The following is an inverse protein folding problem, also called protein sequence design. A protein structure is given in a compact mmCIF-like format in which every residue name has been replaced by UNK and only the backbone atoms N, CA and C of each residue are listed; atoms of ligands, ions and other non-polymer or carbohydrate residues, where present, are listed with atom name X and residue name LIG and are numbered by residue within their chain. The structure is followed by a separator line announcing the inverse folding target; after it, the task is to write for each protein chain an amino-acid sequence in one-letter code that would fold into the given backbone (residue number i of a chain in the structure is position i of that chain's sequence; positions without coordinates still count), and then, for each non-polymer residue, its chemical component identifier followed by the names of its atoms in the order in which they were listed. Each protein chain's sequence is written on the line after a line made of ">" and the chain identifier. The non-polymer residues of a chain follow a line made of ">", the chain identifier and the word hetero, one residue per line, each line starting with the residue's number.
data_IF_074823531339
#
_entry.id   IF_074823531339
#
_cell.length_a   1.000
_cell.length_b   1.000
_cell.length_c   1.000
_cell.angle_alpha   90.00
_cell.angle_beta   90.00
_cell.angle_gamma   90.00
#
_symmetry.space_group_name_H-M   'P 1'
#
loop_
_entity.id
_entity.type
_entity.pdbx_description
1 polymer ?
#
# COMPACT_ATOMS: atom_id res chain seq x y z
N UNK A 1 -54.00 -0.50 -1.08
CA UNK A 1 -53.28 -1.92 -1.00
C UNK A 1 -52.68 -1.97 0.36
N UNK A 2 -53.12 -1.79 1.60
CA UNK A 2 -53.55 -3.22 2.02
C UNK A 2 -52.23 -3.76 2.85
N UNK A 3 -52.11 -4.54 4.06
CA UNK A 3 -53.30 -4.89 4.90
C UNK A 3 -52.85 -4.47 6.26
N UNK A 4 -53.61 -4.50 7.24
CA UNK A 4 -53.78 -4.94 8.71
C UNK A 4 -52.61 -5.96 9.14
N UNK A 5 -52.26 -6.44 9.99
CA UNK A 5 -53.09 -7.67 11.25
C UNK A 5 -52.36 -7.77 12.10
N UNK A 6 -53.07 -7.73 13.50
CA UNK A 6 -52.63 -8.26 14.78
C UNK A 6 -52.28 -7.58 15.71
N UNK A 7 -53.35 -7.28 16.78
CA UNK A 7 -53.81 -7.67 17.44
C UNK A 7 -53.84 -9.07 18.10
N UNK A 8 -53.84 -9.08 19.36
CA UNK A 8 -54.47 -9.65 20.43
C UNK A 8 -53.53 -10.11 21.89
N UNK A 9 -54.38 -9.50 22.86
CA UNK A 9 -54.33 -10.18 23.92
C UNK A 9 -53.65 -9.65 25.43
N UNK A 10 -53.95 -9.43 26.58
CA UNK A 10 -54.71 -10.06 27.43
C UNK A 10 -55.56 -8.59 28.19
N UNK A 11 -56.76 -9.02 28.33
CA UNK A 11 -58.31 -9.11 29.60
C UNK A 11 -57.97 -8.29 30.20
N UNK A 12 -59.29 -7.00 30.53
CA UNK A 12 -60.04 -6.52 31.40
C UNK A 12 -60.80 -7.46 32.28
N UNK A 13 -60.31 -7.33 33.56
CA UNK A 13 -61.27 -8.27 34.66
C UNK A 13 -61.84 -6.92 35.42
N UNK A 14 -62.94 -6.48 34.90
CA UNK A 14 -63.52 -5.78 35.89
C UNK A 14 -64.39 -7.18 37.05
N UNK A 15 -65.23 -6.18 37.74
CA UNK A 15 -65.92 -7.15 38.86
C UNK A 15 -65.38 -7.19 40.48
N UNK A 16 -65.83 -6.59 41.47
CA UNK A 16 -66.73 -7.06 42.14
C UNK A 16 -67.37 -5.74 42.99
N UNK A 17 -68.12 -5.44 42.56
CA UNK A 17 -69.11 -4.72 42.83
C UNK A 17 -69.53 -5.20 44.65
N UNK A 18 -69.59 -4.49 45.71
CA UNK A 18 -70.46 -4.96 47.11
C UNK A 18 -71.53 -4.96 46.83
N UNK A 19 -72.35 -6.29 46.74
CA UNK A 19 -73.34 -6.71 46.77
C UNK A 19 -73.95 -6.82 48.39
N UNK A 20 -74.63 -5.89 48.90
CA UNK A 20 -75.04 -6.18 50.41
C UNK A 20 -76.45 -7.92 49.74
N UNK A 21 -76.35 -8.58 50.71
CA UNK A 21 -76.90 -9.75 50.66
C UNK A 21 -77.18 -9.89 52.17
N UNK A 22 -78.72 -9.36 52.83
CA UNK A 22 -79.41 -10.01 53.76
C UNK A 22 -79.25 -11.12 53.30
N UNK A 23 -78.49 -12.17 55.06
CA UNK A 23 -78.93 -13.58 55.32
C UNK A 23 -79.18 -13.37 56.47
N UNK A 24 -80.88 -13.42 57.46
CA UNK A 24 -81.12 -14.54 58.26
C UNK A 24 -80.69 -15.66 58.50
N UNK A 25 -79.88 -15.99 59.49
CA UNK A 25 -79.64 -17.29 59.67
C UNK A 25 -79.51 -17.55 61.40
N UNK A 26 -80.41 -17.91 61.92
CA UNK A 26 -79.81 -18.41 63.02
C UNK A 26 -79.19 -19.68 63.33
N UNK A 27 -77.56 -19.85 64.00
CA UNK A 27 -76.88 -21.16 63.74
C UNK A 27 -76.05 -20.95 65.53
N UNK A 28 -76.26 -20.82 66.45
CA UNK A 28 -76.15 -22.10 67.46
C UNK A 28 -74.71 -21.47 68.08
N UNK A 29 -74.35 -21.45 69.10
CA UNK A 29 -73.56 -21.28 69.71
C UNK A 29 -72.55 -22.43 69.87
N UNK A 30 -71.34 -22.37 69.39
CA UNK A 30 -70.50 -23.36 70.19
C UNK A 30 -69.10 -23.11 68.93
N UNK A 31 -68.32 -21.89 69.57
CA UNK A 31 -66.84 -21.66 68.80
C UNK A 31 -66.27 -21.69 70.13
N UNK A 32 -65.27 -23.34 70.11
CA UNK A 32 -63.68 -22.97 70.83
C UNK A 32 -62.75 -22.33 70.55
N UNK A 33 -62.50 -21.52 71.40
CA UNK A 33 -61.37 -20.67 71.39
C UNK A 33 -60.36 -19.94 70.57
N UNK A 34 -61.41 -19.05 70.09
CA UNK A 34 -60.87 -18.01 69.33
C UNK A 34 -61.51 -16.41 70.22
N UNK A 35 -60.78 -15.68 70.75
CA UNK A 35 -60.99 -14.10 71.10
C UNK A 35 -61.68 -13.64 69.83
N UNK A 36 -63.15 -13.13 70.11
CA UNK A 36 -63.96 -12.63 69.17
C UNK A 36 -63.62 -11.11 69.05
N UNK A 37 -62.63 -10.91 68.18
CA UNK A 37 -62.35 -9.67 67.86
C UNK A 37 -63.49 -9.04 67.74
N UNK A 38 -63.35 -7.69 68.55
CA UNK A 38 -65.18 -7.36 68.25
C UNK A 38 -64.90 -6.22 67.15
N UNK A 39 -66.40 -5.93 66.17
CA UNK A 39 -66.44 -5.34 64.91
C UNK A 39 -65.42 -3.95 65.04
N UNK A 40 -65.73 -3.63 65.50
CA UNK A 40 -64.62 -2.19 65.82
C UNK A 40 -62.97 -1.97 66.07
N UNK A 41 -62.78 -3.64 66.50
CA UNK A 41 -61.15 -3.21 66.44
C UNK A 41 -60.81 -3.97 65.37
N UNK A 42 -61.48 -5.01 64.33
CA UNK A 42 -61.41 -4.90 63.23
C UNK A 42 -61.44 -3.65 62.15
N UNK A 43 -61.92 -3.08 62.04
CA UNK A 43 -62.46 -1.74 61.47
C UNK A 43 -61.16 -1.20 61.88
N UNK A 44 -60.66 -0.56 62.90
CA UNK A 44 -59.37 0.08 63.29
C UNK A 44 -58.49 -0.31 62.60
N UNK A 45 -57.93 -2.09 63.05
CA UNK A 45 -56.98 -2.66 62.28
C UNK A 45 -57.07 -1.85 60.68
N UNK A 46 -58.32 -2.54 60.38
CA UNK A 46 -58.27 -2.00 58.42
C UNK A 46 -57.88 -0.73 58.50
N UNK A 47 -57.86 0.51 59.10
CA UNK A 47 -58.27 1.47 59.16
C UNK A 47 -56.44 1.63 59.38
N UNK A 48 -55.70 1.05 60.04
CA UNK A 48 -54.70 1.55 60.34
C UNK A 48 -53.47 1.09 59.00
N UNK A 49 -53.78 -0.71 58.57
CA UNK A 49 -53.29 -1.22 58.11
C UNK A 49 -53.52 -0.06 56.27
N UNK A 50 -54.57 0.26 56.16
CA UNK A 50 -54.79 1.18 54.98
C UNK A 50 -53.64 2.35 54.88
N UNK A 51 -53.79 3.56 56.22
CA UNK A 51 -52.70 4.05 56.49
C UNK A 51 -51.37 4.37 56.44
N UNK A 52 -50.81 2.33 56.60
CA UNK A 52 -49.68 1.98 56.36
C UNK A 52 -49.26 2.08 54.86
N UNK A 53 -50.22 1.18 54.15
CA UNK A 53 -49.86 1.07 52.71
C UNK A 53 -49.98 2.13 52.31
N UNK A 54 -50.88 3.75 52.40
CA UNK A 54 -50.42 4.76 51.80
C UNK A 54 -49.12 4.92 51.57
N UNK A 55 -48.54 5.73 53.06
CA UNK A 55 -47.36 5.84 53.57
C UNK A 55 -46.43 5.05 52.89
N UNK A 56 -46.64 3.83 52.48
CA UNK A 56 -45.37 2.59 51.53
C UNK A 56 -45.56 3.28 50.38
N UNK A 57 -47.00 3.36 49.63
CA UNK A 57 -47.54 3.71 48.50
C UNK A 57 -46.67 5.20 48.16
N UNK A 58 -47.09 6.31 48.49
CA UNK A 58 -46.53 7.94 49.14
C UNK A 58 -44.52 7.52 48.91
N UNK A 59 -43.95 6.71 49.31
CA UNK A 59 -42.61 6.40 49.67
C UNK A 59 -41.83 6.18 48.45
N UNK A 60 -42.58 4.66 47.66
CA UNK A 60 -42.10 4.25 46.48
C UNK A 60 -42.76 5.10 45.34
N UNK A 61 -43.61 6.48 45.31
CA UNK A 61 -44.25 7.14 44.57
C UNK A 61 -42.73 8.09 44.64
N UNK A 62 -42.29 8.93 45.50
CA UNK A 62 -41.39 10.01 45.69
C UNK A 62 -39.85 8.94 45.47
N UNK A 63 -40.17 7.85 45.48
CA UNK A 63 -38.43 7.22 45.07
C UNK A 63 -38.13 6.93 43.85
N UNK A 64 -39.38 6.54 43.15
CA UNK A 64 -39.67 6.18 41.44
C UNK A 64 -39.50 7.70 41.17
N UNK A 65 -39.69 8.50 41.28
CA UNK A 65 -39.53 10.15 41.15
C UNK A 65 -38.20 10.57 40.70
N UNK A 66 -37.49 10.18 42.19
CA UNK A 66 -36.63 10.54 42.40
C UNK A 66 -35.49 9.83 41.02
N UNK A 67 -35.73 8.24 40.74
CA UNK A 67 -34.98 7.66 40.11
C UNK A 67 -35.27 7.97 38.64
N UNK A 68 -36.39 8.49 38.53
CA UNK A 68 -36.66 8.82 37.03
C UNK A 68 -35.82 10.11 37.14
N UNK A 69 -35.51 11.00 37.47
CA UNK A 69 -34.96 12.44 37.51
C UNK A 69 -33.69 12.52 37.34
N UNK A 70 -32.99 11.44 37.93
CA UNK A 70 -32.05 10.81 37.84
C UNK A 70 -31.52 10.33 36.78
N UNK A 71 -32.40 9.26 35.85
CA UNK A 71 -32.25 9.01 34.59
C UNK A 71 -32.30 9.85 33.53
N UNK A 72 -33.01 10.61 33.40
CA UNK A 72 -33.14 12.02 32.98
C UNK A 72 -32.52 12.76 32.48
N UNK A 73 -31.68 13.30 33.72
CA UNK A 73 -30.40 13.83 34.17
C UNK A 73 -28.95 13.37 33.47
N UNK A 74 -28.94 12.11 33.74
CA UNK A 74 -27.84 11.36 33.00
C UNK A 74 -28.03 10.93 31.73
N UNK A 75 -29.64 11.13 30.99
CA UNK A 75 -29.71 11.05 29.41
C UNK A 75 -29.53 12.45 28.90
N UNK A 76 -29.71 13.55 29.68
CA UNK A 76 -29.64 14.91 29.19
C UNK A 76 -27.65 15.23 29.25
N UNK A 77 -27.05 14.59 30.22
CA UNK A 77 -25.62 14.86 30.32
C UNK A 77 -24.69 13.70 29.14
N UNK A 78 -25.40 12.96 29.09
CA UNK A 78 -24.80 11.76 27.68
C UNK A 78 -25.55 12.88 26.07
N UNK A 79 -26.02 13.26 26.25
CA UNK A 79 -26.96 14.05 25.02
C UNK A 79 -25.79 15.61 24.38
N UNK A 80 -25.67 15.88 25.40
CA UNK A 80 -24.51 17.23 25.75
C UNK A 80 -22.78 17.00 25.20
N UNK A 81 -22.52 15.46 25.73
CA UNK A 81 -21.14 14.82 25.68
C UNK A 81 -20.89 14.64 24.37
N UNK A 82 -22.26 14.21 23.58
CA UNK A 82 -22.58 13.54 22.40
C UNK A 82 -21.97 15.19 21.34
N UNK A 83 -22.79 15.72 21.86
CA UNK A 83 -22.90 16.99 20.90
C UNK A 83 -21.43 17.75 20.78
N UNK A 84 -21.11 17.29 22.32
CA UNK A 84 -19.04 18.22 22.47
C UNK A 84 -18.73 16.93 21.46
N UNK A 85 -18.95 15.85 21.41
CA UNK A 85 -17.90 15.39 20.66
C UNK A 85 -18.31 15.58 19.11
N UNK A 86 -19.16 15.53 18.45
CA UNK A 86 -19.27 16.10 16.99
C UNK A 86 -18.98 17.27 16.70
N UNK A 87 -19.15 18.21 17.60
CA UNK A 87 -18.36 19.52 17.56
C UNK A 87 -17.03 19.41 17.33
N UNK A 88 -16.43 18.85 18.37
CA UNK A 88 -14.91 18.65 18.33
C UNK A 88 -14.19 17.72 16.75
N UNK A 89 -15.24 16.59 16.38
CA UNK A 89 -14.76 16.31 15.26
C UNK A 89 -15.13 17.16 14.20
N UNK A 90 -16.06 17.78 13.85
CA UNK A 90 -16.21 18.62 13.14
C UNK A 90 -14.98 19.55 12.95
N UNK A 91 -14.29 20.22 13.89
CA UNK A 91 -13.35 21.34 14.00
C UNK A 91 -12.35 20.47 13.22
N UNK A 92 -11.93 19.18 14.07
CA UNK A 92 -10.52 18.67 13.61
C UNK A 92 -10.52 18.50 12.44
N UNK A 93 -11.88 18.34 11.69
CA UNK A 93 -11.33 17.39 10.73
C UNK A 93 -11.28 18.78 9.52
N UNK A 94 -11.72 20.05 10.19
CA UNK A 94 -11.50 20.96 9.32
C UNK A 94 -10.26 21.42 9.07
N UNK A 95 -9.76 21.54 10.51
CA UNK A 95 -8.01 21.83 10.97
C UNK A 95 -7.27 20.87 9.91
N UNK A 96 -7.53 19.52 9.95
CA UNK A 96 -6.78 18.81 9.39
C UNK A 96 -6.39 18.96 7.86
N UNK A 97 -7.48 19.28 7.58
CA UNK A 97 -7.87 19.48 5.90
C UNK A 97 -7.15 20.77 5.60
N UNK A 98 -7.62 22.38 6.44
CA UNK A 98 -6.51 23.44 6.20
C UNK A 98 -5.29 23.15 6.41
N UNK A 99 -4.81 22.44 7.43
CA UNK A 99 -3.29 21.83 7.28
C UNK A 99 -2.73 21.53 5.72
N UNK A 100 -3.54 20.11 5.66
CA UNK A 100 -2.87 19.24 4.18
C UNK A 100 -3.37 20.38 3.07
N UNK A 101 -4.16 21.50 3.00
CA UNK A 101 -4.38 22.17 1.55
C UNK A 101 -3.02 23.52 1.60
N UNK A 102 -2.90 23.87 3.34
CA UNK A 102 -1.67 24.58 3.28
C UNK A 102 -0.20 24.25 3.23
N UNK A 103 0.07 22.66 3.09
CA UNK A 103 1.25 22.14 2.65
C UNK A 103 1.20 21.75 1.47
N UNK A 104 -0.48 21.12 1.08
CA UNK A 104 -0.14 21.17 -0.98
C UNK A 104 -0.20 22.51 -1.82
N UNK A 105 -0.51 23.61 -1.20
CA UNK A 105 -0.04 25.09 -1.83
C UNK A 105 1.16 25.54 -1.59
N UNK A 106 2.03 25.05 -0.79
CA UNK A 106 3.16 25.13 -0.35
C UNK A 106 4.59 24.61 -1.46
N UNK A 107 3.96 22.88 -1.54
CA UNK A 107 4.44 22.44 -2.68
C UNK A 107 4.28 22.82 -4.06
N UNK A 108 3.31 23.00 -4.06
CA UNK A 108 2.90 23.68 -5.29
C UNK A 108 3.61 24.80 -5.74
N UNK A 109 3.62 26.04 -5.06
CA UNK A 109 4.11 27.34 -4.95
C UNK A 109 5.49 26.85 -5.25
N UNK A 110 6.03 26.09 -4.42
CA UNK A 110 7.74 25.60 -4.50
C UNK A 110 7.65 24.89 -5.73
N UNK A 111 7.30 24.07 -6.60
CA UNK A 111 6.97 23.34 -7.72
C UNK A 111 7.41 24.26 -8.78
N UNK A 112 6.33 25.11 -8.74
CA UNK A 112 6.42 26.51 -9.61
C UNK A 112 7.79 27.75 -9.45
N UNK A 113 7.77 28.10 -8.66
CA UNK A 113 9.19 28.86 -8.56
C UNK A 113 10.09 28.16 -9.55
N UNK A 114 10.13 26.50 -9.02
CA UNK A 114 11.44 26.10 -9.51
C UNK A 114 11.39 25.55 -10.92
N UNK A 115 9.58 25.77 -11.37
CA UNK A 115 9.80 25.64 -12.80
C UNK A 115 10.59 27.03 -13.59
N UNK A 116 9.88 28.19 -12.71
CA UNK A 116 10.41 29.29 -13.66
C UNK A 116 11.51 29.54 -13.38
N UNK A 117 12.34 29.50 -12.35
CA UNK A 117 13.97 29.47 -12.13
C UNK A 117 14.68 28.66 -13.15
N UNK A 118 14.25 27.63 -13.28
CA UNK A 118 14.67 26.62 -14.15
C UNK A 118 14.54 26.94 -15.58
N UNK A 119 13.17 27.57 -16.03
CA UNK A 119 12.56 28.17 -17.51
C UNK A 119 13.48 29.38 -17.62
N UNK A 120 14.25 30.14 -16.92
CA UNK A 120 15.16 31.19 -16.51
C UNK A 120 16.46 31.03 -16.70
N UNK A 121 16.94 29.56 -16.90
CA UNK A 121 18.12 29.38 -16.44
C UNK A 121 18.77 28.30 -17.87
N UNK A 122 17.74 28.10 -18.47
CA UNK A 122 17.75 27.33 -19.64
C UNK A 122 18.16 27.86 -20.85
N UNK A 123 19.37 27.61 -21.62
CA UNK A 123 19.62 27.99 -22.97
C UNK A 123 18.28 28.16 -23.88
N UNK A 124 18.41 29.12 -25.22
CA UNK A 124 17.48 29.07 -26.13
C UNK A 124 17.24 27.72 -26.74
N UNK A 125 18.54 26.85 -26.64
CA UNK A 125 18.85 25.97 -27.88
C UNK A 125 18.09 24.87 -26.80
N UNK A 126 18.47 24.42 -25.36
CA UNK A 126 17.59 23.49 -24.63
C UNK A 126 16.17 23.49 -24.50
N UNK A 127 15.65 24.92 -24.85
CA UNK A 127 14.25 25.51 -24.81
C UNK A 127 13.67 24.53 -26.11
N UNK A 128 14.17 25.30 -27.22
CA UNK A 128 14.26 24.20 -28.72
C UNK A 128 14.07 23.16 -28.37
N UNK A 129 14.98 22.87 -28.07
CA UNK A 129 15.17 20.86 -28.03
C UNK A 129 13.88 20.21 -27.28
N UNK A 130 13.23 21.33 -26.22
CA UNK A 130 11.93 20.75 -25.02
C UNK A 130 11.16 20.64 -25.72
N UNK A 131 10.67 21.30 -26.75
CA UNK A 131 9.72 21.97 -27.48
C UNK A 131 9.64 20.86 -28.81
N UNK A 132 10.11 20.19 -29.14
CA UNK A 132 10.12 19.57 -29.47
C UNK A 132 9.48 17.98 -29.08
N UNK A 133 8.61 17.09 -30.09
CA UNK A 133 8.04 16.36 -29.93
C UNK A 133 8.60 14.96 -29.48
N UNK A 134 8.45 14.01 -28.15
CA UNK A 134 9.10 13.19 -27.61
C UNK A 134 10.25 12.49 -28.30
N UNK A 135 9.55 11.66 -29.27
CA UNK A 135 10.30 10.60 -30.11
C UNK A 135 11.39 11.23 -31.47
N UNK A 136 11.37 12.29 -31.60
CA UNK A 136 12.49 13.82 -32.19
C UNK A 136 13.49 13.82 -30.97
N UNK A 137 13.39 13.83 -30.11
CA UNK A 137 14.51 13.98 -29.14
C UNK A 137 15.10 13.08 -28.44
N UNK A 138 14.46 11.54 -28.40
CA UNK A 138 14.56 10.24 -28.05
C UNK A 138 15.74 10.03 -29.52
N UNK A 139 15.09 10.20 -30.91
CA UNK A 139 16.20 10.85 -31.97
C UNK A 139 17.46 11.39 -32.09
N UNK A 140 17.58 12.46 -31.67
CA UNK A 140 18.53 13.25 -31.29
C UNK A 140 19.44 13.00 -30.75
N UNK A 141 18.79 12.23 -29.36
CA UNK A 141 19.98 11.61 -28.56
C UNK A 141 20.48 10.26 -28.97
N UNK A 142 20.11 9.51 -29.64
CA UNK A 142 20.24 8.28 -29.89
C UNK A 142 21.80 8.66 -31.54
N UNK A 143 21.38 9.84 -31.97
CA UNK A 143 22.73 9.94 -32.53
C UNK A 143 24.18 10.59 -31.89
N UNK A 144 24.00 11.22 -30.72
CA UNK A 144 24.55 12.16 -29.96
C UNK A 144 24.88 11.07 -28.90
N UNK A 145 24.83 9.71 -28.71
CA UNK A 145 25.26 8.59 -27.95
C UNK A 145 27.14 8.25 -28.02
N UNK A 146 26.88 8.32 -29.29
CA UNK A 146 28.79 8.24 -29.52
C UNK A 146 29.53 9.17 -30.12
N UNK A 147 28.88 10.34 -29.72
CA UNK A 147 29.75 11.52 -30.08
C UNK A 147 31.12 11.75 -29.20
N UNK A 148 32.25 12.05 -30.07
CA UNK A 148 33.47 12.04 -29.37
C UNK A 148 33.27 12.93 -28.08
N UNK A 149 32.22 14.16 -28.05
CA UNK A 149 32.38 14.82 -27.04
C UNK A 149 32.13 14.17 -25.40
N UNK A 150 32.84 13.92 -24.46
CA UNK A 150 32.11 13.19 -23.56
C UNK A 150 30.41 13.92 -22.80
N UNK A 151 30.79 15.46 -22.67
CA UNK A 151 29.51 16.11 -22.49
C UNK A 151 28.31 16.08 -23.59
N UNK A 152 28.12 16.01 -24.98
CA UNK A 152 27.35 15.43 -26.10
C UNK A 152 26.79 13.88 -25.38
N UNK A 153 27.81 13.07 -24.63
CA UNK A 153 27.10 11.39 -24.95
C UNK A 153 26.46 11.89 -23.42
N UNK A 154 26.80 12.53 -22.32
CA UNK A 154 26.36 13.08 -21.13
C UNK A 154 24.41 13.58 -21.39
N UNK A 155 24.49 14.45 -22.17
CA UNK A 155 23.07 15.27 -22.45
C UNK A 155 21.75 14.20 -23.13
N UNK A 156 22.78 13.34 -23.84
CA UNK A 156 21.98 12.30 -24.96
C UNK A 156 21.67 11.50 -23.72
N UNK A 157 22.50 10.77 -23.17
CA UNK A 157 21.83 9.45 -21.85
C UNK A 157 21.16 10.10 -20.70
N UNK A 158 20.80 11.48 -20.31
CA UNK A 158 20.39 12.00 -19.56
C UNK A 158 18.02 11.48 -20.59
N UNK A 159 18.47 12.14 -21.75
CA UNK A 159 17.32 12.71 -22.48
C UNK A 159 16.70 11.21 -22.31
N UNK A 160 17.93 9.78 -23.02
CA UNK A 160 17.54 8.83 -23.35
C UNK A 160 16.93 7.93 -21.95
N UNK A 161 17.95 7.84 -20.56
CA UNK A 161 17.16 7.76 -19.49
C UNK A 161 15.76 8.07 -19.23
N UNK A 162 15.53 9.10 -19.45
CA UNK A 162 14.08 10.17 -18.97
C UNK A 162 13.31 9.61 -19.43
N UNK A 163 13.57 8.92 -21.22
CA UNK A 163 11.93 8.76 -21.49
C UNK A 163 11.86 6.60 -22.57
N UNK A 164 13.50 6.27 -22.44
CA UNK A 164 13.22 4.86 -22.30
C UNK A 164 12.54 4.12 -21.19
N UNK A 165 12.94 4.61 -19.89
CA UNK A 165 12.56 3.92 -18.28
C UNK A 165 11.31 4.19 -18.64
N UNK A 166 10.13 5.02 -19.51
CA UNK A 166 8.68 5.42 -18.72
C UNK A 166 7.82 4.57 -20.29
N UNK A 167 8.39 4.89 -21.02
CA UNK A 167 8.03 4.77 -22.55
C UNK A 167 8.11 3.41 -23.26
N UNK A 168 7.48 2.10 -23.30
CA UNK A 168 7.77 1.01 -24.09
C UNK A 168 7.97 1.68 -26.06
N UNK A 169 7.08 2.26 -26.12
CA UNK A 169 7.22 2.78 -27.27
C UNK A 169 8.63 3.28 -27.71
N UNK A 170 9.04 4.05 -26.83
CA UNK A 170 10.66 4.41 -27.12
C UNK A 170 11.77 3.73 -27.06
N UNK A 171 11.55 2.54 -26.05
CA UNK A 171 12.45 1.47 -26.02
C UNK A 171 12.62 0.58 -27.29
N UNK A 172 10.98 0.37 -27.42
CA UNK A 172 11.39 -0.04 -28.84
C UNK A 172 12.07 0.51 -30.05
N UNK A 173 11.76 1.75 -30.51
CA UNK A 173 12.24 2.49 -30.88
C UNK A 173 13.87 2.26 -30.83
N UNK A 174 14.45 2.89 -29.78
CA UNK A 174 16.03 2.66 -29.71
C UNK A 174 16.65 1.34 -29.81
N UNK A 175 15.72 0.10 -29.80
CA UNK A 175 15.96 -1.31 -29.93
C UNK A 175 16.51 -1.45 -31.32
N UNK A 176 15.17 -1.13 -31.72
CA UNK A 176 15.12 -1.26 -33.51
C UNK A 176 15.91 -0.99 -34.85
N UNK A 177 16.36 0.30 -34.00
CA UNK A 177 17.31 1.07 -34.28
C UNK A 177 18.68 1.05 -33.93
N UNK A 178 19.25 -0.23 -32.89
CA UNK A 178 20.84 -0.76 -33.34
C UNK A 178 21.27 0.16 -32.09
N UNK A 179 20.26 0.08 -31.00
CA UNK A 179 20.44 1.16 -29.82
C UNK A 179 20.87 0.31 -28.59
N UNK A 180 21.09 -0.99 -28.52
CA UNK A 180 21.72 -1.91 -27.44
C UNK A 180 23.30 -1.92 -27.95
N UNK A 181 23.67 -1.92 -29.49
CA UNK A 181 25.22 -2.15 -30.49
C UNK A 181 25.51 -0.43 -29.87
N UNK A 182 24.92 0.61 -29.86
CA UNK A 182 25.04 1.91 -29.84
C UNK A 182 25.90 2.21 -28.02
N UNK A 183 24.41 1.59 -26.91
CA UNK A 183 24.68 1.88 -25.64
C UNK A 183 26.07 1.00 -25.12
N UNK A 184 26.98 0.21 -26.25
CA UNK A 184 27.76 -1.14 -25.60
C UNK A 184 29.12 -0.62 -26.33
N UNK A 185 28.74 0.34 -27.22
CA UNK A 185 29.89 0.83 -28.28
C UNK A 185 30.57 2.56 -26.74
N UNK A 186 28.94 2.97 -26.64
CA UNK A 186 29.66 4.08 -25.67
C UNK A 186 30.08 3.73 -24.78
N UNK A 187 29.92 2.83 -23.85
CA UNK A 187 30.69 2.44 -22.19
C UNK A 187 32.21 1.31 -23.19
N UNK A 188 31.95 1.09 -23.82
CA UNK A 188 33.49 1.01 -24.20
C UNK A 188 34.33 1.79 -24.68
N UNK A 189 33.77 2.98 -25.35
CA UNK A 189 34.18 4.48 -25.48
C UNK A 189 34.18 4.80 -24.03
N UNK A 190 34.16 4.56 -22.92
CA UNK A 190 34.13 5.07 -21.74
C UNK A 190 35.50 5.19 -20.65
N UNK A 191 36.00 5.99 -20.15
CA UNK A 191 37.67 5.75 -19.55
C UNK A 191 36.26 5.71 -18.06
N UNK A 192 37.74 5.01 -16.68
CA UNK A 192 37.74 4.58 -15.85
C UNK A 192 37.39 5.87 -14.98
N UNK A 193 37.75 7.17 -15.38
CA UNK A 193 37.44 8.21 -15.00
C UNK A 193 35.87 9.04 -13.94
N UNK A 194 36.66 9.53 -13.31
CA UNK A 194 35.10 10.46 -12.77
C UNK A 194 34.24 10.67 -13.85
N UNK A 195 34.57 11.87 -14.73
CA UNK A 195 33.40 12.44 -15.72
C UNK A 195 32.84 10.88 -16.38
N UNK A 196 33.82 9.93 -17.04
CA UNK A 196 33.40 9.10 -17.85
C UNK A 196 32.10 8.20 -17.16
N UNK A 197 32.41 8.28 -15.61
CA UNK A 197 31.63 7.73 -14.38
C UNK A 197 29.95 8.07 -14.83
N UNK A 198 29.88 9.27 -14.99
CA UNK A 198 28.79 10.18 -15.13
C UNK A 198 28.16 9.71 -16.51
N UNK A 199 28.62 9.01 -17.16
CA UNK A 199 27.91 8.94 -18.61
C UNK A 199 27.78 7.34 -18.48
N UNK A 200 29.16 6.75 -17.88
CA UNK A 200 28.26 5.08 -17.38
C UNK A 200 27.27 4.72 -16.50
N UNK A 201 26.83 5.28 -15.77
CA UNK A 201 25.83 5.38 -14.85
C UNK A 201 24.63 5.39 -15.27
N UNK A 202 24.42 6.53 -16.58
CA UNK A 202 23.13 6.73 -17.20
C UNK A 202 23.08 5.33 -18.36
N UNK A 203 24.07 5.08 -19.15
CA UNK A 203 24.54 4.12 -19.72
C UNK A 203 23.71 3.13 -19.56
N UNK A 204 24.51 2.17 -18.33
CA UNK A 204 23.82 0.78 -17.44
C UNK A 204 22.47 0.98 -17.48
N UNK A 205 21.69 2.36 -16.60
CA UNK A 205 20.21 2.08 -16.52
C UNK A 205 19.36 2.35 -17.95
N UNK A 206 20.00 2.85 -18.95
CA UNK A 206 19.08 2.70 -20.31
C UNK A 206 19.35 1.34 -20.77
N UNK A 207 20.28 0.55 -20.31
CA UNK A 207 20.37 -0.68 -20.92
C UNK A 207 19.59 -0.96 -20.28
N UNK A 208 19.56 -1.77 -18.81
CA UNK A 208 18.59 -2.43 -18.27
C UNK A 208 17.17 -1.47 -18.41
N UNK A 209 17.12 -0.56 -18.56
CA UNK A 209 15.60 0.12 -19.27
C UNK A 209 14.61 -0.65 -20.51
N UNK A 210 15.85 -1.25 -21.08
CA UNK A 210 15.19 -1.58 -22.69
C UNK A 210 15.01 -3.09 -22.42
N UNK A 211 16.19 -3.63 -21.29
CA UNK A 211 15.53 -5.24 -21.05
C UNK A 211 14.92 -5.50 -19.97
N UNK A 212 14.03 -4.47 -19.39
CA UNK A 212 12.91 -4.35 -18.55
C UNK A 212 11.75 -5.05 -19.62
N UNK A 213 11.92 -4.45 -20.50
CA UNK A 213 10.57 -5.36 -21.95
C UNK A 213 10.92 -6.35 -22.11
N UNK A 214 9.36 -7.50 -22.06
CA UNK A 214 9.45 -8.98 -22.15
C UNK A 214 9.39 -8.81 -23.74
N UNK A 215 9.19 -8.08 -24.66
CA UNK A 215 9.07 -7.54 -26.19
C UNK A 215 10.51 -7.56 -26.22
N UNK A 216 10.84 -6.59 -26.16
CA UNK A 216 12.51 -6.54 -26.52
C UNK A 216 13.59 -8.16 -26.03
N UNK A 217 13.56 -7.95 -25.01
CA UNK A 217 14.16 -9.71 -24.68
C UNK A 217 13.95 -10.49 -25.78
N UNK A 218 12.32 -10.85 -25.77
CA UNK A 218 12.58 -11.65 -26.83
C UNK A 218 12.69 -11.65 -28.21
N UNK A 219 13.02 -10.91 -28.71
CA UNK A 219 13.28 -10.32 -30.22
C UNK A 219 14.69 -10.56 -29.75
N UNK A 220 15.55 -10.76 -28.60
CA UNK A 220 17.36 -11.13 -28.61
C UNK A 220 17.61 -12.46 -29.00
N UNK A 221 18.79 -12.41 -30.19
CA UNK A 221 19.35 -13.27 -30.42
C UNK A 221 20.39 -14.47 -28.91
N UNK A 222 20.24 -15.48 -28.92
CA UNK A 222 21.19 -16.02 -27.96
C UNK A 222 23.02 -15.29 -27.70
N UNK A 223 23.35 -15.37 -29.12
CA UNK A 223 24.63 -14.83 -29.33
C UNK A 223 24.37 -13.53 -28.47
N UNK A 224 24.00 -12.34 -28.47
CA UNK A 224 23.54 -11.03 -28.45
C UNK A 224 23.27 -11.19 -27.11
N UNK A 225 22.83 -11.46 -26.18
CA UNK A 225 22.62 -12.18 -25.05
C UNK A 225 23.60 -12.49 -24.53
N UNK A 226 24.70 -13.39 -24.80
CA UNK A 226 26.09 -13.99 -24.21
C UNK A 226 26.49 -12.71 -23.97
N UNK A 227 26.53 -12.06 -25.25
CA UNK A 227 27.86 -10.81 -25.32
C UNK A 227 27.39 -9.46 -24.08
N UNK A 228 25.86 -9.27 -24.19
CA UNK A 228 26.09 -8.35 -23.42
C UNK A 228 25.81 -9.22 -21.95
N UNK A 229 25.60 -10.23 -21.47
CA UNK A 229 26.25 -10.21 -20.51
C UNK A 229 27.66 -10.47 -19.80
N UNK A 230 28.40 -11.07 -20.76
CA UNK A 230 29.63 -10.79 -20.57
C UNK A 230 30.63 -9.63 -20.76
N UNK A 231 29.91 -8.63 -21.35
CA UNK A 231 30.26 -7.41 -21.14
C UNK A 231 29.88 -6.26 -20.30
N UNK A 232 28.31 -6.83 -19.50
CA UNK A 232 28.28 -6.57 -17.94
C UNK A 232 28.72 -7.20 -16.92
N UNK A 233 29.34 -8.09 -16.92
CA UNK A 233 30.67 -8.73 -15.62
C UNK A 233 31.96 -7.80 -15.55
N UNK A 234 32.09 -7.27 -16.96
CA UNK A 234 33.30 -6.48 -17.04
C UNK A 234 33.10 -5.29 -16.67
N UNK A 235 32.08 -4.63 -17.22
CA UNK A 235 31.90 -3.03 -16.62
C UNK A 235 31.38 -2.95 -14.75
N UNK A 236 30.79 -4.26 -14.45
CA UNK A 236 30.66 -4.16 -12.74
C UNK A 236 31.62 -4.35 -12.33
N UNK A 237 32.56 -5.16 -12.81
CA UNK A 237 34.08 -5.19 -11.81
C UNK A 237 34.83 -4.00 -12.32
N UNK A 238 34.82 -3.29 -13.40
CA UNK A 238 35.89 -1.77 -14.08
C UNK A 238 35.00 -0.96 -12.81
N UNK A 239 33.77 -0.45 -12.54
CA UNK A 239 33.07 0.52 -12.08
C UNK A 239 32.09 -0.02 -10.89
N UNK A 240 33.49 -1.29 -10.45
CA UNK A 240 32.33 -1.81 -8.70
C UNK A 240 32.26 -0.28 -7.62
N UNK A 241 33.05 0.40 -7.51
CA UNK A 241 32.79 1.89 -6.69
C UNK A 241 31.12 2.62 -7.08
N UNK A 242 30.78 2.06 -8.16
CA UNK A 242 29.42 3.29 -8.58
C UNK A 242 28.37 2.05 -8.26
N UNK A 243 27.03 2.17 -7.43
CA UNK A 243 26.52 1.84 -6.92
C UNK A 243 25.47 1.45 -7.96
N UNK A 244 25.40 1.96 -8.38
CA UNK A 244 23.85 1.87 -9.37
C UNK A 244 24.39 1.15 -10.67
N UNK A 245 25.71 1.24 -10.92
CA UNK A 245 26.79 0.29 -12.03
C UNK A 245 26.03 -1.44 -11.85
N UNK A 246 26.25 -1.48 -10.95
CA UNK A 246 26.47 -2.68 -10.01
C UNK A 246 25.09 -3.21 -9.83
N UNK A 247 24.00 -2.79 -9.36
CA UNK A 247 22.84 -2.98 -9.06
C UNK A 247 22.39 -3.01 -10.82
N UNK A 248 22.34 -2.13 -11.81
CA UNK A 248 21.66 -2.19 -12.98
C UNK A 248 21.88 -3.06 -14.08
N UNK A 249 23.28 -3.72 -13.92
CA UNK A 249 24.36 -4.54 -14.49
C UNK A 249 23.63 -5.98 -13.91
N UNK A 250 23.61 -6.15 -12.89
CA UNK A 250 23.27 -7.34 -12.34
C UNK A 250 21.77 -7.56 -12.10
N UNK A 251 20.75 -6.78 -12.44
CA UNK A 251 19.53 -7.07 -13.18
C UNK A 251 19.29 -7.31 -14.34
N UNK A 252 20.38 -6.71 -15.47
CA UNK A 252 20.34 -7.30 -16.61
C UNK A 252 20.84 -8.65 -16.50
N UNK A 253 21.62 -8.84 -15.95
CA UNK A 253 22.13 -10.47 -16.07
C UNK A 253 20.91 -11.71 -15.62
N UNK A 254 19.94 -10.84 -14.58
CA UNK A 254 19.00 -11.91 -14.32
C UNK A 254 17.89 -11.74 -15.11
N UNK A 255 17.01 -10.87 -15.76
CA UNK A 255 16.43 -10.81 -17.06
C UNK A 255 16.67 -11.67 -17.70
N UNK A 256 18.03 -11.41 -18.60
CA UNK A 256 18.58 -12.66 -19.35
C UNK A 256 18.68 -14.07 -18.93
N UNK A 257 18.98 -14.42 -18.01
CA UNK A 257 18.86 -15.55 -17.59
C UNK A 257 17.38 -15.97 -17.14
N UNK A 258 16.79 -15.86 -16.57
CA UNK A 258 15.08 -15.83 -16.54
C UNK A 258 14.48 -16.33 -17.98
N UNK A 259 15.41 -16.04 -18.99
CA UNK A 259 14.01 -16.32 -20.42
C UNK A 259 15.00 -17.47 -20.71
N UNK A 260 16.05 -17.94 -20.46
CA UNK A 260 16.82 -19.54 -20.62
C UNK A 260 15.86 -20.68 -19.69
N UNK A 261 15.73 -19.88 -18.50
CA UNK A 261 14.99 -21.11 -17.51
C UNK A 261 13.52 -20.65 -18.23
N UNK A 262 12.79 -20.13 -18.64
CA UNK A 262 11.36 -20.32 -19.53
C UNK A 262 11.56 -21.45 -20.30
N UNK A 263 12.49 -21.14 -21.66
CA UNK A 263 12.33 -21.74 -22.66
C UNK A 263 13.09 -23.32 -22.93
N UNK A 264 13.47 -23.37 -21.78
CA UNK A 264 14.02 -24.70 -21.51
C UNK A 264 12.72 -25.41 -21.02
N UNK A 265 12.12 -25.35 -19.79
CA UNK A 265 10.68 -25.79 -19.30
C UNK A 265 9.81 -26.01 -20.51
N UNK A 266 9.36 -25.08 -21.43
CA UNK A 266 8.74 -25.50 -22.39
C UNK A 266 8.87 -26.44 -23.29
N UNK A 267 9.93 -26.62 -24.06
CA UNK A 267 10.79 -27.18 -25.22
C UNK A 267 10.80 -28.83 -23.92
N UNK A 268 11.29 -29.08 -22.71
CA UNK A 268 11.37 -30.42 -22.01
C UNK A 268 9.76 -30.85 -21.95
N UNK A 269 8.93 -29.87 -21.94
CA UNK A 269 7.77 -30.80 -21.39
C UNK A 269 6.69 -31.09 -23.18
N UNK A 270 7.60 -31.29 -23.86
CA UNK A 270 7.54 -31.58 -25.84
C UNK A 270 7.89 -33.02 -25.76
N UNK A 271 8.78 -33.32 -25.05
CA UNK A 271 10.10 -34.65 -25.47
C UNK A 271 9.88 -35.40 -23.84
N UNK A 272 9.32 -36.29 -24.37
CA UNK A 272 9.34 -37.60 -22.92
C UNK A 272 11.01 -37.70 -22.65
N UNK A 273 10.50 -38.45 -21.60
CA UNK A 273 11.96 -38.54 -20.24
C UNK A 273 12.73 -39.73 -20.86
N UNK A 274 13.50 -39.68 -21.29
CA UNK A 274 15.19 -40.55 -21.14
C UNK A 274 16.42 -39.74 -21.81
N UNK A 275 17.04 -39.27 -20.72
CA UNK A 275 18.10 -38.94 -20.67
C UNK A 275 18.52 -38.18 -19.12
N UNK A 276 18.38 -38.69 -18.25
CA UNK A 276 19.09 -39.10 -17.15
C UNK A 276 20.89 -39.54 -17.01
N UNK A 277 21.64 -38.80 -17.61
CA UNK A 277 23.03 -38.82 -17.42
C UNK A 277 23.80 -37.75 -17.66
N UNK A 278 23.34 -36.65 -18.48
CA UNK A 278 24.51 -35.57 -18.80
C UNK A 278 24.08 -34.51 -18.33
N UNK A 279 23.86 -33.85 -17.26
CA UNK A 279 23.31 -32.87 -16.58
C UNK A 279 24.77 -31.68 -16.62
N UNK A 280 25.03 -30.87 -18.10
CA UNK A 280 25.34 -29.96 -18.18
C UNK A 280 24.71 -28.62 -18.90
N UNK A 281 24.27 -28.25 -17.67
CA UNK A 281 23.46 -26.45 -18.24
C UNK A 281 24.42 -25.68 -18.58
N UNK A 282 24.42 -25.68 -20.55
CA UNK A 282 24.90 -24.67 -20.63
C UNK A 282 23.80 -23.67 -20.94
N UNK A 283 24.68 -22.26 -21.05
CA UNK A 283 24.08 -21.05 -20.63
C UNK A 283 24.39 -20.36 -19.67
N UNK A 284 25.76 -20.50 -18.70
CA UNK A 284 26.40 -19.87 -18.01
C UNK A 284 27.90 -19.25 -18.62
N UNK A 285 28.05 -17.88 -18.80
CA UNK A 285 28.85 -17.17 -18.85
C UNK A 285 30.21 -17.86 -18.62
N UNK A 286 31.56 -18.72 -19.09
CA UNK A 286 32.36 -19.23 -18.55
C UNK A 286 33.39 -18.84 -16.84
N UNK A 287 33.43 -17.09 -17.57
CA UNK A 287 34.62 -16.97 -16.99
C UNK A 287 33.45 -16.19 -15.36
N UNK A 288 31.99 -16.32 -15.13
CA UNK A 288 31.02 -15.52 -14.62
C UNK A 288 31.57 -15.89 -13.10
N UNK A 289 32.24 -16.95 -12.30
CA UNK A 289 32.09 -17.92 -11.24
C UNK A 289 33.79 -16.67 -10.67
N UNK A 290 34.37 -16.26 -11.65
CA UNK A 290 35.48 -15.37 -11.94
C UNK A 290 35.16 -14.07 -11.21
N UNK A 291 34.13 -13.89 -11.90
CA UNK A 291 33.96 -11.87 -11.81
C UNK A 291 33.22 -12.25 -10.30
N UNK A 292 32.33 -12.83 -10.27
CA UNK A 292 31.36 -12.86 -8.92
C UNK A 292 32.56 -13.28 -7.56
N UNK A 293 33.63 -13.95 -7.75
CA UNK A 293 34.56 -14.25 -6.75
C UNK A 293 35.15 -12.62 -6.60
N UNK A 294 36.15 -12.14 -7.60
CA UNK A 294 36.47 -10.82 -7.39
C UNK A 294 35.65 -9.63 -7.20
N UNK A 295 34.61 -9.58 -7.30
CA UNK A 295 33.54 -8.68 -6.82
C UNK A 295 33.14 -8.88 -5.11
N UNK A 296 33.32 -10.42 -5.09
CA UNK A 296 32.61 -10.78 -3.44
C UNK A 296 34.23 -10.25 -3.01
N UNK A 297 35.15 -10.17 -3.05
CA UNK A 297 36.87 -10.22 -2.51
C UNK A 297 36.09 -8.35 -2.68
N UNK A 298 35.67 -7.24 -3.47
CA UNK A 298 36.07 -5.59 -3.52
C UNK A 298 35.04 -5.47 -2.35
N UNK A 299 33.95 -6.46 -2.30
CA UNK A 299 32.38 -5.80 -1.49
C UNK A 299 32.82 -6.43 -0.12
N UNK A 300 33.73 -7.10 0.53
CA UNK A 300 33.81 -7.66 1.81
C UNK A 300 34.12 -6.66 3.19
N UNK A 301 34.48 -5.67 2.67
CA UNK A 301 34.32 -4.76 3.63
C UNK A 301 33.29 -4.01 3.36
N UNK A 302 32.35 -4.35 2.97
CA UNK A 302 31.26 -3.04 2.90
C UNK A 302 29.86 -3.41 3.58
N UNK A 303 29.03 -2.43 4.06
CA UNK A 303 27.82 -3.32 5.16
C UNK A 303 26.64 -3.80 4.64
N UNK A 304 26.64 -5.27 4.89
CA UNK A 304 25.46 -6.07 4.31
C UNK A 304 24.20 -5.48 4.17
N UNK A 305 23.53 -4.07 4.41
CA UNK A 305 22.68 -3.53 3.55
C UNK A 305 23.50 -2.63 2.72
N UNK A 306 24.72 -2.81 1.97
CA UNK A 306 25.39 -1.97 0.93
C UNK A 306 24.07 -2.28 -0.27
N UNK A 307 23.58 -1.59 -1.35
CA UNK A 307 23.27 -1.80 -2.48
C UNK A 307 23.48 -2.92 -3.45
N UNK A 308 25.37 -2.66 -3.36
CA UNK A 308 26.44 -3.48 -4.49
C UNK A 308 26.08 -5.35 -3.54
N UNK A 309 26.52 -5.18 -2.18
CA UNK A 309 26.33 -6.49 -1.76
C UNK A 309 24.83 -6.92 -1.78
N UNK A 310 23.84 -6.20 -1.76
CA UNK A 310 22.27 -7.20 -1.79
C UNK A 310 22.24 -7.50 -3.19
N UNK A 311 22.56 -6.90 -4.53
CA UNK A 311 22.49 -7.25 -5.74
C UNK A 311 23.37 -8.57 -6.11
N UNK A 312 24.88 -8.16 -5.68
CA UNK A 312 25.55 -9.40 -5.73
C UNK A 312 25.04 -10.45 -5.33
N UNK A 313 24.23 -10.71 -4.05
CA UNK A 313 23.81 -11.85 -3.55
C UNK A 313 22.69 -11.92 -4.25
N UNK A 314 21.93 -11.24 -4.56
CA UNK A 314 20.78 -12.05 -6.02
C UNK A 314 21.29 -12.66 -7.22
N UNK A 315 22.46 -12.15 -7.47
CA UNK A 315 22.88 -12.80 -8.65
C UNK A 315 23.94 -14.19 -8.50
N UNK A 316 24.24 -14.16 -7.18
CA UNK A 316 24.93 -15.27 -6.55
C UNK A 316 23.80 -16.46 -6.52
N UNK A 317 22.81 -15.77 -6.29
CA UNK A 317 21.35 -17.27 -5.85
C UNK A 317 20.92 -17.28 -7.09
N UNK A 318 21.02 -16.37 -8.07
CA UNK A 318 20.67 -16.87 -9.04
C UNK A 318 21.46 -17.78 -10.26
N UNK A 319 22.85 -17.54 -10.14
CA UNK A 319 23.78 -17.75 -10.98
C UNK A 319 24.26 -19.32 -10.81
N UNK A 320 24.51 -19.85 -9.21
CA UNK A 320 24.71 -20.61 -8.36
C UNK A 320 24.23 -22.24 -8.36
N UNK A 321 22.52 -21.44 -8.74
CA UNK A 321 21.26 -22.64 -8.70
C UNK A 321 20.37 -22.88 -9.99
#
# INVERSE_FOLDING_TARGET
>A
MSLSLRKDSVKKLQDSTFVTEHSNDKFGDKIYGCEVISSAECLWMLRKLKKQHDRLRNKRQKFLQAVEDKVKLALLLNIEKDRRIKAATVIQAWWRGYLVRKQYMAIRNKVATNRVAHDEAISDEERTERMQPIIKRVMNAMKNLNSERLYIRYKATEVLRKFVGLSETCAQYVFNNGGLECILDSLDGCNRGVGSTEVVVPLCSILWSLLKFKTIRNNLDDHCQQDIVRQCYHFMLAFHRAPNVVTDLSAVIMALDGKSRQVNNSKISTILPKLQSDKKYYFQYEKAPYFIMELTKKFAKLPPYDKRVIALRKLQDCVLH
#
